data_IF_745792117509
#
_entry.id   IF_745792117509
#
_cell.length_a   1.000
_cell.length_b   1.000
_cell.length_c   1.000
_cell.angle_alpha   90.00
_cell.angle_beta   90.00
_cell.angle_gamma   90.00
#
_symmetry.space_group_name_H-M   'P 1'
#
loop_
_entity.id
_entity.type
_entity.pdbx_description
1 polymer ?
#
# COMPACT_ATOMS: atom_id res chain seq x y z
N UNK A 1 16.78 6.31 41.71
CA UNK A 1 15.09 6.62 40.77
C UNK A 1 15.69 7.25 39.42
N UNK A 2 16.04 6.44 38.40
CA UNK A 2 16.10 7.20 37.18
C UNK A 2 14.72 7.00 36.18
N UNK A 3 14.27 8.12 35.78
CA UNK A 3 12.65 8.52 35.05
C UNK A 3 13.08 7.56 33.80
N UNK A 4 12.08 6.56 33.12
CA UNK A 4 12.82 6.48 31.43
C UNK A 4 12.32 7.50 30.52
N UNK A 5 13.12 7.98 30.28
CA UNK A 5 13.43 9.24 29.04
C UNK A 5 12.41 8.61 27.70
N UNK A 6 11.52 8.83 27.21
CA UNK A 6 10.91 8.71 26.17
C UNK A 6 10.92 9.19 25.01
N UNK A 7 12.12 8.18 24.61
CA UNK A 7 12.59 8.50 22.95
C UNK A 7 11.74 7.43 22.23
N UNK A 8 10.64 8.15 21.79
CA UNK A 8 9.82 7.46 20.85
C UNK A 8 10.85 7.04 19.65
N UNK A 9 10.92 6.21 19.18
CA UNK A 9 11.33 5.24 18.04
C UNK A 9 9.96 4.50 17.46
N UNK A 10 8.71 5.00 17.15
CA UNK A 10 7.76 4.17 16.44
C UNK A 10 8.06 3.70 15.03
N UNK A 11 8.05 2.33 15.00
CA UNK A 11 8.53 1.57 13.68
C UNK A 11 7.92 1.93 12.93
N UNK A 12 8.25 2.23 11.87
CA UNK A 12 7.15 3.00 10.38
C UNK A 12 6.25 2.16 9.92
N UNK A 13 6.58 0.42 10.09
CA UNK A 13 5.80 -0.49 9.57
C UNK A 13 5.68 -1.16 11.03
N UNK A 14 4.22 -1.56 11.12
CA UNK A 14 3.69 -2.12 12.65
C UNK A 14 2.55 -3.06 12.29
N UNK A 15 2.45 -4.44 13.16
CA UNK A 15 1.75 -5.34 13.03
C UNK A 15 -0.06 -4.39 13.19
N UNK A 16 -0.52 -5.10 12.71
CA UNK A 16 -1.99 -4.14 12.88
C UNK A 16 -2.40 -5.09 13.98
N UNK A 17 -2.69 -5.02 14.99
CA UNK A 17 -3.27 -5.76 15.96
C UNK A 17 -4.83 -5.61 15.98
N UNK A 18 -5.72 -6.71 16.49
CA UNK A 18 -7.30 -6.38 16.89
C UNK A 18 -7.72 -4.86 16.97
N UNK A 19 -7.32 -4.32 18.19
CA UNK A 19 -7.44 -3.43 18.73
C UNK A 19 -7.05 -2.19 17.82
N UNK A 20 -5.92 -2.50 17.31
CA UNK A 20 -5.63 -0.89 16.29
C UNK A 20 -6.51 -1.31 14.64
N UNK A 21 -6.59 -2.11 14.51
CA UNK A 21 -7.84 -2.62 13.50
C UNK A 21 -8.91 -2.02 13.69
N UNK A 22 -9.52 -1.94 14.90
CA UNK A 22 -10.90 -1.66 14.85
C UNK A 22 -10.82 -0.09 15.37
N UNK A 23 -9.67 0.45 15.52
CA UNK A 23 -9.39 2.04 15.59
C UNK A 23 -8.71 2.28 14.28
N UNK A 24 -8.51 1.87 13.60
CA UNK A 24 -8.25 2.39 12.24
C UNK A 24 -9.13 2.06 11.30
N UNK A 25 -10.00 1.16 11.39
CA UNK A 25 -11.45 0.70 10.71
C UNK A 25 -12.15 1.65 11.44
N UNK A 26 -12.58 2.18 12.18
CA UNK A 26 -13.39 2.98 12.57
C UNK A 26 -13.51 4.54 11.94
N UNK A 27 -11.95 4.99 11.89
CA UNK A 27 -11.41 5.84 11.53
C UNK A 27 -11.74 6.19 9.98
N UNK A 28 -11.61 5.56 9.03
CA UNK A 28 -11.40 5.21 7.49
C UNK A 28 -13.15 4.86 7.11
N UNK A 29 -13.32 5.12 6.18
CA UNK A 29 -14.82 5.57 5.62
C UNK A 29 -14.78 4.63 4.64
N UNK A 30 -13.60 4.41 3.82
CA UNK A 30 -13.17 3.49 2.52
C UNK A 30 -11.86 2.35 2.63
N UNK A 31 -12.34 0.99 2.22
CA UNK A 31 -11.64 0.01 2.12
C UNK A 31 -11.54 -0.11 0.70
N UNK A 32 -9.62 0.45 -0.15
CA UNK A 32 -9.09 -0.06 -1.34
C UNK A 32 -8.30 -0.90 -1.11
N UNK A 33 -8.54 -2.40 -1.77
CA UNK A 33 -8.46 -3.34 -2.16
C UNK A 33 -7.65 -3.18 -3.75
N UNK A 34 -6.58 -4.53 -3.41
CA UNK A 34 -5.90 -4.59 -4.48
C UNK A 34 -6.85 -5.20 -5.68
N UNK A 35 -7.33 -4.66 -6.61
CA UNK A 35 -7.37 -5.45 -8.10
C UNK A 35 -6.56 -6.18 -8.63
N UNK A 36 -6.53 -7.62 -8.39
CA UNK A 36 -5.69 -8.37 -8.55
C UNK A 36 -5.61 -8.90 -10.49
N UNK A 37 -5.47 -7.88 -11.35
CA UNK A 37 -5.40 -7.95 -12.51
C UNK A 37 -3.98 -8.86 -12.54
N UNK A 38 -3.92 -10.09 -12.70
CA UNK A 38 -2.93 -11.21 -13.00
C UNK A 38 -2.58 -11.15 -14.25
N UNK A 39 -2.98 -10.02 -14.94
CA UNK A 39 -2.41 -9.65 -16.47
C UNK A 39 -1.16 -9.02 -16.35
N UNK A 40 -0.73 -8.14 -15.45
CA UNK A 40 0.23 -7.19 -15.69
C UNK A 40 1.59 -7.43 -15.41
N UNK A 41 2.07 -8.93 -14.63
CA UNK A 41 3.53 -9.13 -14.92
C UNK A 41 4.35 -9.42 -16.67
N UNK A 42 3.25 -9.92 -17.21
CA UNK A 42 3.82 -10.84 -18.72
C UNK A 42 3.63 -9.21 -19.63
N UNK A 43 2.75 -8.57 -19.46
CA UNK A 43 2.78 -6.99 -20.13
C UNK A 43 3.90 -6.03 -20.38
N UNK A 44 4.79 -5.96 -19.00
CA UNK A 44 6.07 -5.20 -19.28
C UNK A 44 6.86 -5.78 -20.26
N UNK A 45 7.15 -6.97 -20.85
CA UNK A 45 8.34 -7.00 -22.10
C UNK A 45 7.04 -6.60 -23.47
N UNK A 46 5.97 -6.92 -23.73
CA UNK A 46 5.47 -6.75 -24.72
C UNK A 46 5.11 -5.25 -24.87
N UNK A 47 5.03 -4.43 -23.67
CA UNK A 47 4.81 -3.08 -23.52
C UNK A 47 6.20 -1.99 -24.04
N UNK A 48 7.46 -2.46 -23.36
CA UNK A 48 8.40 -2.45 -23.72
C UNK A 48 8.84 -2.85 -25.24
N UNK A 49 8.20 -3.71 -25.98
CA UNK A 49 8.41 -3.48 -27.42
C UNK A 49 7.56 -2.92 -28.00
N UNK A 50 6.51 -2.74 -27.82
CA UNK A 50 5.73 -1.36 -28.30
C UNK A 50 6.39 -0.20 -28.40
N UNK A 51 6.88 0.18 -27.12
CA UNK A 51 7.31 1.70 -26.60
C UNK A 51 8.49 1.49 -27.50
N UNK A 52 9.39 0.68 -28.02
CA UNK A 52 10.45 0.87 -28.55
C UNK A 52 10.37 0.62 -29.92
N UNK A 53 9.29 -0.10 -30.92
CA UNK A 53 8.92 -0.13 -31.86
C UNK A 53 8.15 1.11 -32.40
N UNK A 54 7.31 2.08 -31.28
CA UNK A 54 6.61 3.09 -31.96
C UNK A 54 7.37 4.20 -31.54
N UNK A 55 8.26 4.44 -31.10
CA UNK A 55 9.39 5.45 -30.72
C UNK A 55 8.40 6.13 -29.21
N UNK A 56 7.53 5.78 -28.43
CA UNK A 56 6.75 6.51 -27.93
C UNK A 56 6.60 5.72 -26.23
N UNK A 57 6.74 6.81 -25.46
CA UNK A 57 6.40 5.85 -23.93
C UNK A 57 4.57 6.03 -23.70
N UNK A 58 4.35 4.48 -23.29
CA UNK A 58 3.14 4.33 -22.98
C UNK A 58 3.13 4.55 -21.73
N UNK A 59 1.46 5.54 -21.60
CA UNK A 59 1.02 6.03 -20.10
C UNK A 59 0.91 4.91 -19.00
N UNK A 60 1.23 4.53 -17.76
CA UNK A 60 0.81 3.49 -16.79
C UNK A 60 -0.45 3.92 -16.65
N UNK A 61 -1.33 3.67 -16.75
CA UNK A 61 -2.98 3.49 -16.25
C UNK A 61 -3.20 2.74 -15.13
N UNK A 62 -2.97 1.36 -14.80
CA UNK A 62 -3.21 0.97 -13.55
C UNK A 62 -1.91 1.28 -12.09
N UNK A 63 -1.65 0.74 -11.39
CA UNK A 63 -0.92 0.88 -10.32
C UNK A 63 0.53 0.38 -10.52
N UNK A 64 1.34 1.50 -10.30
CA UNK A 64 1.41 2.63 -8.92
C UNK A 64 0.74 4.04 -9.49
N UNK A 65 -0.02 4.40 -10.54
CA UNK A 65 -0.06 5.28 -11.24
C UNK A 65 -1.34 5.61 -10.30
N UNK A 66 -0.83 7.16 -9.94
CA UNK A 66 -2.04 7.97 -9.35
C UNK A 66 -3.60 8.05 -9.71
N UNK A 67 -3.52 7.98 -11.51
CA UNK A 67 -4.32 7.75 -11.81
C UNK A 67 -5.74 7.00 -11.86
N UNK A 68 -5.35 5.85 -11.40
CA UNK A 68 -6.46 4.61 -11.17
C UNK A 68 -7.24 5.67 -9.83
N UNK A 69 -6.67 5.79 -8.78
CA UNK A 69 -7.62 6.39 -8.01
C UNK A 69 -7.95 7.67 -8.10
N UNK A 70 -7.58 8.47 -8.85
CA UNK A 70 -8.10 9.39 -9.18
C UNK A 70 -9.66 9.48 -10.04
N UNK A 71 -9.82 8.28 -10.89
CA UNK A 71 -10.91 7.93 -11.60
C UNK A 71 -11.80 6.97 -10.36
N UNK A 72 -11.42 6.80 -9.50
CA UNK A 72 -12.58 6.05 -8.43
C UNK A 72 -12.83 7.20 -7.60
N UNK A 73 -11.80 7.77 -6.97
CA UNK A 73 -12.05 8.85 -6.51
C UNK A 73 -13.25 10.06 -6.78
N UNK A 74 -12.82 10.42 -8.18
CA UNK A 74 -13.58 11.71 -9.03
C UNK A 74 -15.47 10.62 -8.99
N UNK A 75 -15.42 9.09 -8.98
CA UNK A 75 -17.11 8.59 -9.30
C UNK A 75 -17.24 8.41 -8.11
N UNK A 76 -16.52 8.07 -7.11
CA UNK A 76 -17.20 7.93 -6.26
C UNK A 76 -17.10 8.93 -4.60
N UNK A 77 -16.41 9.99 -4.41
CA UNK A 77 -16.22 10.95 -3.56
C UNK A 77 -15.18 10.79 -2.70
N UNK A 78 -14.13 9.77 -2.82
CA UNK A 78 -13.27 9.41 -1.74
C UNK A 78 -12.46 9.92 -1.20
N UNK A 79 -12.58 10.70 0.19
CA UNK A 79 -11.40 11.03 0.87
C UNK A 79 -10.62 10.56 1.06
N UNK A 80 -9.19 10.51 0.83
CA UNK A 80 -8.12 10.36 0.82
C UNK A 80 -7.59 9.91 2.44
N UNK A 81 -7.60 10.95 2.99
CA UNK A 81 -6.96 10.86 4.13
C UNK A 81 -8.18 9.53 5.25
N UNK A 82 -9.29 9.56 4.57
CA UNK A 82 -9.99 8.78 5.69
C UNK A 82 -10.46 7.32 4.47
N UNK A 83 -9.05 7.23 3.61
CA UNK A 83 -9.38 5.59 2.86
C UNK A 83 -8.01 5.28 3.09
N UNK A 84 -8.22 4.32 3.45
CA UNK A 84 -6.95 2.75 3.32
C UNK A 84 -6.99 1.90 2.06
N UNK A 85 -5.49 1.60 1.79
CA UNK A 85 -4.88 1.19 0.50
C UNK A 85 -4.62 -0.70 0.93
N UNK A 86 -5.12 -1.20 0.75
CA UNK A 86 -4.81 -3.26 1.18
C UNK A 86 -4.38 -3.82 -0.35
N UNK A 87 -3.32 -4.27 0.27
CA UNK A 87 -1.90 -5.23 -0.96
C UNK A 87 -1.30 -5.57 -0.39
N UNK A 88 -0.67 -6.39 -1.55
CA UNK A 88 0.29 -7.45 -1.30
C UNK A 88 1.38 -7.39 -1.66
N UNK A 89 1.70 -6.14 -2.78
CA UNK A 89 2.97 -5.51 -3.27
C UNK A 89 3.79 -4.36 -2.58
N UNK A 90 4.41 -3.75 -2.33
CA UNK A 90 5.46 -2.92 -1.91
C UNK A 90 5.24 -2.10 -3.57
N UNK A 91 5.71 -2.04 -4.06
CA UNK A 91 5.82 -1.37 -5.48
C UNK A 91 4.41 -0.70 -6.23
N UNK A 92 3.61 -1.37 -6.14
CA UNK A 92 2.64 -1.49 -6.57
C UNK A 92 1.42 -0.71 -5.80
N UNK A 93 0.40 -1.40 -4.87
CA UNK A 93 0.05 -1.19 -3.69
C UNK A 93 0.10 -0.23 -2.55
N UNK A 94 1.30 -0.52 -2.41
CA UNK A 94 1.47 0.70 -0.86
C UNK A 94 2.41 1.50 -1.67
N UNK A 95 2.87 1.60 -2.62
CA UNK A 95 3.47 3.05 -3.17
C UNK A 95 2.27 3.93 -4.04
N UNK A 96 1.01 3.32 -4.67
CA UNK A 96 -0.30 4.31 -4.83
C UNK A 96 -0.44 4.81 -3.82
N UNK A 97 -0.60 3.64 -2.59
CA UNK A 97 -1.37 3.96 -1.18
C UNK A 97 -0.79 5.68 -0.67
N UNK A 98 0.53 5.47 -0.70
CA UNK A 98 1.67 6.51 0.27
C UNK A 98 1.49 7.64 -1.25
N UNK A 99 1.57 7.45 -2.75
CA UNK A 99 1.26 8.45 -3.49
C UNK A 99 -0.24 9.37 -3.61
N UNK A 100 -1.01 8.67 -2.91
CA UNK A 100 -2.31 9.07 -3.15
C UNK A 100 -3.06 9.66 -1.85
N UNK A 101 -2.15 9.44 -0.50
CA UNK A 101 -2.15 10.49 0.57
C UNK A 101 -2.96 9.22 1.33
N UNK A 102 -2.82 7.69 1.38
CA UNK A 102 -4.16 6.80 1.77
C UNK A 102 -3.07 6.30 3.22
N UNK A 103 -3.36 6.27 4.13
CA UNK A 103 -3.12 5.14 4.72
C UNK A 103 -3.09 3.21 3.92
N UNK A 104 -1.75 2.64 4.43
CA UNK A 104 -1.47 1.50 3.89
C UNK A 104 -0.96 0.42 4.52
N UNK A 105 -2.20 -0.74 4.33
CA UNK A 105 -1.89 -2.01 4.90
C UNK A 105 -1.43 -2.91 3.86
N UNK A 106 -0.42 -3.55 3.78
CA UNK A 106 0.30 -4.84 3.79
C UNK A 106 -0.39 -6.03 3.87
N UNK A 107 -0.65 -7.16 3.19
CA UNK A 107 -0.89 -8.30 3.41
C UNK A 107 0.21 -9.43 2.87
N UNK A 108 0.46 -9.93 4.33
CA UNK A 108 1.57 -10.68 3.30
C UNK A 108 0.89 -12.58 2.76
N UNK A 109 -0.13 -12.50 2.72
CA UNK A 109 -0.51 -13.87 1.60
C UNK A 109 -0.23 -13.96 0.02
N UNK A 110 0.39 -12.71 -0.28
CA UNK A 110 0.98 -12.22 -1.63
C UNK A 110 2.35 -12.50 -2.04
N UNK A 111 2.79 -11.13 -2.62
CA UNK A 111 3.93 -11.43 -3.13
C UNK A 111 5.55 -10.95 -2.42
N UNK A 112 5.05 -9.54 -1.73
CA UNK A 112 6.11 -8.72 -1.46
C UNK A 112 6.11 -9.61 0.67
N UNK A 113 7.04 -9.54 1.04
CA UNK A 113 7.72 -10.36 2.54
C UNK A 113 8.06 -9.12 3.29
N UNK A 114 8.20 -9.44 4.79
CA UNK A 114 8.64 -8.37 5.82
C UNK A 114 10.48 -8.57 5.18
N UNK A 115 10.69 -9.03 4.90
CA UNK A 115 12.29 -8.77 5.05
C UNK A 115 12.53 -8.00 3.72
N UNK A 116 11.62 -7.48 2.55
CA UNK A 116 11.03 -6.56 1.56
C UNK A 116 10.99 -5.29 2.19
N UNK A 117 10.10 -5.34 3.50
CA UNK A 117 9.94 -3.85 4.38
C UNK A 117 10.94 -3.51 4.48
N UNK A 118 11.61 -4.87 5.87
CA UNK A 118 12.82 -4.15 6.00
C UNK A 118 13.81 -3.77 5.87
N UNK A 119 13.94 -4.17 4.82
CA UNK A 119 14.94 -3.99 3.54
C UNK A 119 15.03 -2.36 2.80
N UNK A 120 13.39 -1.96 2.91
CA UNK A 120 13.17 -0.56 2.09
C UNK A 120 13.10 0.19 3.50
N UNK A 121 12.93 -0.28 4.51
CA UNK A 121 12.99 0.74 5.94
C UNK A 121 14.56 1.04 6.03
N UNK A 122 15.52 0.07 6.09
CA UNK A 122 17.08 0.36 6.12
C UNK A 122 17.58 1.17 5.43
N UNK A 123 16.92 1.34 4.04
CA UNK A 123 17.51 1.76 2.98
C UNK A 123 17.76 3.47 2.81
N UNK A 124 19.10 3.89 2.51
CA UNK A 124 19.24 5.57 2.23
C UNK A 124 17.99 5.71 1.18
N UNK A 125 17.65 5.50 0.30
CA UNK A 125 17.13 5.41 -0.72
C UNK A 125 15.13 6.07 -0.89
N UNK A 126 15.24 6.82 -1.08
CA UNK A 126 14.40 7.85 -0.77
C UNK A 126 12.81 7.20 -1.53
N UNK A 127 13.07 6.28 -2.91
CA UNK A 127 11.95 5.55 -3.19
C UNK A 127 11.49 4.54 -2.99
N UNK A 128 12.83 3.76 -2.32
CA UNK A 128 12.41 2.67 -1.63
C UNK A 128 11.76 2.84 0.14
N UNK A 129 11.93 4.13 0.76
CA UNK A 129 11.15 4.30 2.09
C UNK A 129 10.02 4.65 1.96
N UNK A 130 9.76 5.11 0.54
CA UNK A 130 7.90 5.06 -0.28
C UNK A 130 7.48 4.35 -0.18
N UNK A 131 7.83 2.99 -0.12
CA UNK A 131 7.75 1.40 -0.64
C UNK A 131 7.51 0.51 1.05
N UNK A 132 7.25 1.64 2.17
CA UNK A 132 6.92 0.91 3.36
C UNK A 132 6.12 1.18 4.10
N UNK A 133 5.15 0.29 4.17
CA UNK A 133 3.35 0.53 4.42
C UNK A 133 3.34 0.77 6.01
N UNK A 134 2.55 1.48 6.51
CA UNK A 134 1.75 2.05 7.59
C UNK A 134 1.60 0.51 8.70
N UNK A 135 1.04 -0.29 8.23
CA UNK A 135 0.58 -1.48 8.73
C UNK A 135 1.14 -2.90 7.86
N UNK A 136 1.29 -3.68 8.75
CA UNK A 136 1.06 -5.13 8.25
C UNK A 136 0.20 -6.37 8.76
N UNK A 137 -0.54 -7.19 7.92
CA UNK A 137 -1.69 -8.34 8.16
C UNK A 137 -0.89 -9.43 7.82
N UNK A 138 -1.33 -10.82 8.38
CA UNK A 138 -0.60 -12.10 7.73
C UNK A 138 -2.08 -12.51 6.96
N UNK A 139 -2.90 -12.33 7.01
CA UNK A 139 -4.22 -12.29 6.15
C UNK A 139 -5.41 -10.84 6.18
N UNK A 140 -6.20 -10.74 4.91
CA UNK A 140 -6.72 -9.75 4.86
C UNK A 140 -8.06 -10.32 5.84
N UNK A 141 -8.10 -11.87 6.01
CA UNK A 141 -9.00 -12.20 7.10
C UNK A 141 -8.79 -11.75 8.89
N UNK A 142 -7.58 -11.31 8.57
CA UNK A 142 -7.26 -10.77 10.19
C UNK A 142 -8.06 -9.16 10.30
N UNK A 143 -8.34 -8.88 9.45
CA UNK A 143 -9.90 -7.26 9.25
C UNK A 143 -10.77 -7.61 9.83
N UNK A 144 -11.51 -9.00 9.15
CA UNK A 144 -13.01 -8.96 9.50
C UNK A 144 -13.47 -9.31 11.05
N UNK A 145 -12.83 -9.54 12.22
CA UNK A 145 -13.24 -9.33 13.83
C UNK A 145 -13.54 -7.37 13.92
N UNK A 146 -12.78 -7.06 13.19
CA UNK A 146 -13.15 -5.40 13.34
C UNK A 146 -14.18 -5.06 12.42
N UNK A 147 -14.43 -5.81 11.42
CA UNK A 147 -15.28 -5.10 10.64
C UNK A 147 -17.14 -5.88 11.06
N UNK A 148 -16.74 -6.99 11.99
CA UNK A 148 -18.14 -7.69 12.29
C UNK A 148 -18.57 -6.88 13.26
N UNK A 149 -18.22 -5.46 14.27
CA UNK A 149 -18.25 -5.10 15.69
C UNK A 149 -19.05 -3.85 14.80
#
# INVERSE_FOLDING_TARGET
>A
MAQPEAGGDDPRCVRLSAERAQALLADVDTLLFDCDGVLWRGTGCLVRAVEMAAQRQADIIGKPSRFIFDCVSQEYGINPERTVMVGDRLDTDILLGVSCGLKTILTLTGVSTLEDVKSNQESDCMSKRKMVPDFYVDSIADLLPALQG
#
